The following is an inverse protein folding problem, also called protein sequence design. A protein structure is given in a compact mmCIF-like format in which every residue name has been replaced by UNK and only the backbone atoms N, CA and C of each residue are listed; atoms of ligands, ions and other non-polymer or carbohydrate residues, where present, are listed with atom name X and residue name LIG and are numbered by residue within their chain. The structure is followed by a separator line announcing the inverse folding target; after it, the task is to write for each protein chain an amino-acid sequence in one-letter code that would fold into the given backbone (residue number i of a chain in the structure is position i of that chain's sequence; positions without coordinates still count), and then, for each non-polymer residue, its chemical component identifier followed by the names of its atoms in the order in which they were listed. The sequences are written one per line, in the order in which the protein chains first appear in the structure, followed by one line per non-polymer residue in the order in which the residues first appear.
data_IF_398770379451
#
_entry.id   IF_398770379451
#
_cell.length_a   1.000
_cell.length_b   1.000
_cell.length_c   1.000
_cell.angle_alpha   90.00
_cell.angle_beta   90.00
_cell.angle_gamma   90.00
#
_symmetry.space_group_name_H-M   'P 1'
#
loop_
_entity.id
_entity.type
_entity.pdbx_description
1 polymer ?
#
# COMPACT_ATOMS: atom_id res chain seq x y z
N UNK A 1 -5.40 -8.59 -28.24
CA UNK A 1 -5.19 -7.82 -27.35
C UNK A 1 -4.30 -7.92 -26.64
N UNK A 2 -2.85 -6.78 -27.06
CA UNK A 2 -1.55 -6.69 -26.77
C UNK A 2 -1.52 -6.25 -25.13
N UNK A 3 -1.42 -7.44 -24.30
CA UNK A 3 -1.11 -6.85 -22.91
C UNK A 3 0.01 -6.40 -22.77
N UNK A 4 -0.03 -4.91 -21.54
CA UNK A 4 1.35 -4.87 -21.30
C UNK A 4 2.69 -5.52 -20.96
N UNK A 5 3.54 -5.24 -21.20
CA UNK A 5 5.16 -6.04 -20.86
C UNK A 5 5.14 -6.32 -19.38
N UNK A 6 4.85 -5.54 -18.72
CA UNK A 6 4.78 -5.70 -17.00
C UNK A 6 3.60 -6.55 -16.75
N UNK A 7 2.68 -6.62 -17.48
CA UNK A 7 1.29 -7.51 -16.97
C UNK A 7 1.92 -8.96 -17.30
N UNK A 8 2.55 -9.26 -17.87
CA UNK A 8 2.79 -11.02 -18.18
C UNK A 8 3.75 -11.29 -17.81
N UNK A 9 4.77 -10.26 -17.04
CA UNK A 9 6.09 -10.78 -15.65
C UNK A 9 4.94 -11.31 -14.38
N UNK A 10 3.79 -10.68 -14.37
CA UNK A 10 2.77 -10.74 -13.28
C UNK A 10 1.88 -12.01 -13.61
N UNK A 11 1.73 -12.55 -14.59
CA UNK A 11 1.28 -13.50 -14.61
C UNK A 11 2.06 -14.88 -14.84
N UNK A 12 3.10 -14.38 -14.44
CA UNK A 12 4.16 -14.92 -14.18
C UNK A 12 4.39 -15.61 -12.46
N UNK A 13 4.57 -14.65 -11.89
CA UNK A 13 4.18 -14.60 -10.42
C UNK A 13 3.44 -14.99 -9.85
N UNK A 14 1.73 -15.08 -10.22
CA UNK A 14 0.72 -15.39 -9.64
C UNK A 14 0.39 -16.57 -10.11
N UNK A 15 0.74 -17.06 -11.42
CA UNK A 15 1.18 -18.67 -11.80
C UNK A 15 2.11 -18.97 -10.86
N UNK A 16 2.96 -18.88 -10.71
CA UNK A 16 4.02 -19.47 -9.53
C UNK A 16 3.56 -19.73 -8.62
N UNK A 17 2.88 -18.16 -7.69
CA UNK A 17 2.36 -18.36 -6.66
C UNK A 17 0.85 -19.62 -6.23
N UNK A 18 0.14 -19.61 -7.47
CA UNK A 18 -0.65 -20.61 -7.14
C UNK A 18 -0.39 -21.93 -7.08
N UNK A 19 0.73 -22.44 -8.37
CA UNK A 19 1.16 -23.62 -8.10
C UNK A 19 2.35 -24.05 -6.83
N UNK A 20 2.40 -22.72 -5.92
CA UNK A 20 2.71 -22.79 -4.82
C UNK A 20 2.13 -23.62 -3.72
N UNK A 21 0.51 -23.50 -4.00
CA UNK A 21 -0.46 -23.32 -3.26
C UNK A 21 -0.43 -21.84 -2.44
N UNK A 22 0.24 -20.95 -2.49
CA UNK A 22 0.45 -19.83 -1.61
C UNK A 22 -0.90 -19.01 -1.80
N UNK A 23 -1.93 -19.12 -3.11
CA UNK A 23 -2.57 -18.58 -2.94
C UNK A 23 -4.31 -19.36 -3.29
N UNK A 24 -5.31 -18.60 -2.43
CA UNK A 24 -6.60 -19.56 -2.10
C UNK A 24 -8.07 -18.42 -2.71
N UNK A 25 -8.08 -18.23 -3.95
CA UNK A 25 -9.14 -17.78 -4.42
C UNK A 25 -10.76 -18.10 -4.09
N UNK A 26 -11.88 -17.43 -3.55
CA UNK A 26 -12.81 -17.64 -2.97
C UNK A 26 -13.64 -17.03 -4.52
N UNK A 27 -14.87 -17.20 -4.60
CA UNK A 27 -15.91 -17.23 -5.64
C UNK A 27 -16.86 -15.62 -5.58
N UNK A 28 -17.03 -15.37 -4.80
CA UNK A 28 -17.49 -14.31 -4.15
C UNK A 28 -16.83 -13.61 -2.97
N UNK A 29 -17.41 -12.80 -2.81
CA UNK A 29 -16.69 -11.57 -1.46
C UNK A 29 -17.68 -12.20 0.01
N UNK A 30 -18.70 -12.56 -0.11
CA UNK A 30 -19.38 -13.02 0.95
C UNK A 30 -18.19 -14.48 1.12
N UNK A 31 -17.91 -15.30 0.64
CA UNK A 31 -17.53 -16.77 0.78
C UNK A 31 -15.98 -16.35 0.89
N UNK A 32 -15.40 -15.24 0.56
CA UNK A 32 -14.05 -14.77 1.42
C UNK A 32 -14.36 -13.95 2.67
N UNK A 33 -15.25 -13.29 3.31
CA UNK A 33 -15.54 -12.51 4.14
C UNK A 33 -16.08 -13.75 5.09
N UNK A 34 -16.56 -14.66 5.28
CA UNK A 34 -17.22 -15.82 6.10
C UNK A 34 -16.06 -16.87 5.92
N UNK A 35 -15.34 -16.63 5.09
CA UNK A 35 -13.71 -17.80 5.59
C UNK A 35 -12.80 -16.71 6.48
N UNK A 36 -12.49 -15.49 6.42
CA UNK A 36 -11.92 -14.75 7.05
C UNK A 36 -12.59 -14.18 8.60
N UNK A 37 -13.80 -14.58 8.53
CA UNK A 37 -14.39 -14.41 10.22
C UNK A 37 -14.38 -13.33 10.17
N UNK A 38 -14.94 -11.87 9.24
CA UNK A 38 -14.69 -10.64 9.61
C UNK A 38 -16.02 -10.18 8.61
N UNK A 39 -17.01 -9.48 8.98
CA UNK A 39 -18.01 -9.01 8.53
C UNK A 39 -17.65 -7.06 7.96
N UNK A 40 -16.74 -6.87 7.50
CA UNK A 40 -15.69 -6.23 7.10
C UNK A 40 -16.99 -5.32 4.88
N UNK A 41 -16.37 -4.36 5.00
CA UNK A 41 -17.08 -3.32 3.55
C UNK A 41 -16.68 -4.12 2.47
N UNK A 42 -17.21 -4.02 1.33
CA UNK A 42 -16.94 -4.24 0.04
C UNK A 42 -15.62 -3.60 -0.10
N UNK A 43 -14.71 -2.92 0.88
CA UNK A 43 -13.28 -2.70 -0.06
C UNK A 43 -12.50 -3.87 0.69
N UNK A 44 -12.77 -4.93 1.36
CA UNK A 44 -12.06 -5.81 2.01
C UNK A 44 -11.90 -7.36 0.91
N UNK A 45 -11.25 -7.38 0.05
CA UNK A 45 -11.35 -8.25 -0.90
C UNK A 45 -10.08 -9.26 -1.12
N UNK A 46 -9.07 -9.18 -0.37
CA UNK A 46 -8.01 -10.18 -0.47
C UNK A 46 -7.19 -9.75 1.01
N UNK A 47 -6.47 -10.64 1.38
CA UNK A 47 -5.79 -10.70 2.99
C UNK A 47 -4.50 -11.63 2.29
N UNK A 48 -3.19 -11.14 3.03
CA UNK A 48 -2.09 -12.13 2.91
C UNK A 48 -2.51 -12.18 4.90
N UNK A 49 -2.12 -13.53 4.78
CA UNK A 49 -2.08 -13.72 6.43
C UNK A 49 -0.82 -14.69 7.13
N UNK A 50 -0.02 -13.32 7.35
CA UNK A 50 1.42 -14.69 8.06
C UNK A 50 1.44 -15.20 9.13
N UNK A 51 0.19 -14.29 10.05
CA UNK A 51 0.03 -15.25 11.62
C UNK A 51 -1.29 -14.68 12.07
N UNK A 52 -1.91 -13.52 11.25
CA UNK A 52 -3.38 -12.79 11.84
C UNK A 52 -4.36 -13.39 11.66
N UNK A 53 -4.56 -14.60 11.24
CA UNK A 53 -5.75 -15.47 11.43
C UNK A 53 -5.36 -16.48 11.78
N UNK A 54 -5.92 -16.74 12.81
CA UNK A 54 -4.65 -18.36 13.03
C UNK A 54 -5.59 -19.71 12.55
N UNK A 55 -6.29 -19.88 12.28
CA UNK A 55 -7.05 -20.88 11.23
C UNK A 55 -6.68 -21.22 9.66
N UNK A 56 -5.82 -19.94 9.27
CA UNK A 56 -5.26 -19.93 8.07
C UNK A 56 -4.09 -20.22 7.82
N UNK A 57 -3.57 -21.08 6.87
CA UNK A 57 -2.01 -21.06 6.97
C UNK A 57 -1.36 -19.89 5.65
N UNK A 58 0.08 -19.95 6.56
CA UNK A 58 0.65 -18.41 5.59
C UNK A 58 0.26 -18.35 4.13
N UNK A 59 -0.36 -17.46 3.48
CA UNK A 59 -0.71 -17.52 1.95
C UNK A 59 -1.62 -15.92 1.91
N UNK A 60 -1.67 -15.92 0.48
CA UNK A 60 -2.84 -14.66 -0.03
C UNK A 60 -4.65 -15.39 -0.26
N UNK A 61 -4.92 -14.98 0.45
CA UNK A 61 -6.35 -14.91 0.51
C UNK A 61 -7.13 -13.96 -0.40
N UNK A 62 -8.09 -14.45 -1.21
CA UNK A 62 -8.43 -13.22 -2.28
C UNK A 62 -10.05 -13.73 -2.89
N UNK A 63 -10.82 -12.77 -3.13
CA UNK A 63 -11.92 -12.20 -4.44
C UNK A 63 -11.36 -13.22 -5.53
N UNK A 64 -12.10 -13.80 -6.38
CA UNK A 64 -11.23 -14.40 -7.87
C UNK A 64 -11.42 -13.29 -8.33
N UNK A 65 -10.57 -12.35 -9.31
CA UNK A 65 -10.35 -12.13 -10.52
C UNK A 65 -11.15 -11.66 -11.36
N UNK A 66 -11.82 -13.28 -11.53
CA UNK A 66 -12.33 -13.61 -12.72
C UNK A 66 -14.08 -12.95 -12.40
N UNK A 67 -14.04 -13.10 -10.97
CA UNK A 67 -15.74 -12.47 -10.61
C UNK A 67 -15.60 -11.69 -9.80
N UNK A 68 -15.00 -10.69 -9.56
CA UNK A 68 -15.07 -9.63 -8.54
C UNK A 68 -16.15 -8.73 -8.81
N UNK A 69 -17.10 -8.66 -7.63
CA UNK A 69 -18.17 -8.48 -7.31
C UNK A 69 -18.22 -6.56 -7.80
N UNK A 70 -19.67 -5.60 -8.15
CA UNK A 70 -19.74 -4.69 -8.58
C UNK A 70 -19.23 -3.47 -8.37
N UNK A 71 -18.09 -4.00 -7.02
CA UNK A 71 -17.61 -2.43 -6.50
C UNK A 71 -16.35 -2.83 -7.40
N UNK A 72 -15.54 -3.64 -7.66
CA UNK A 72 -14.08 -4.07 -8.40
C UNK A 72 -14.28 -4.37 -9.36
N UNK A 73 -13.02 -4.29 -9.99
CA UNK A 73 -12.66 -4.44 -11.86
C UNK A 73 -11.92 -5.41 -11.59
N UNK A 74 -11.76 -6.46 -12.55
CA UNK A 74 -10.55 -7.35 -12.38
C UNK A 74 -9.30 -6.88 -12.07
N UNK A 75 -8.82 -5.82 -12.62
CA UNK A 75 -7.73 -4.62 -12.33
C UNK A 75 -7.38 -4.33 -10.92
N UNK A 76 -8.37 -3.74 -10.46
CA UNK A 76 -8.32 -3.88 -9.02
C UNK A 76 -8.33 -4.40 -8.27
N UNK A 77 -8.33 -5.81 -8.49
CA UNK A 77 -8.49 -7.22 -8.07
C UNK A 77 -6.76 -7.55 -7.71
N UNK A 78 -5.90 -7.41 -9.07
CA UNK A 78 -5.22 -7.36 -9.17
C UNK A 78 -3.48 -6.53 -8.87
N UNK A 79 -4.31 -5.16 -8.47
CA UNK A 79 -3.71 -4.39 -7.68
C UNK A 79 -3.39 -4.43 -6.58
N UNK A 80 -5.00 -5.17 -5.73
CA UNK A 80 -4.91 -5.55 -4.36
C UNK A 80 -4.13 -6.63 -4.24
N UNK A 81 -4.30 -8.07 -4.87
CA UNK A 81 -3.34 -8.96 -5.02
C UNK A 81 -1.73 -8.84 -4.65
N UNK A 82 -1.25 -7.37 -5.37
CA UNK A 82 -0.41 -6.80 -5.32
C UNK A 82 0.68 -6.48 -3.98
N UNK A 83 -1.13 -5.73 -3.61
CA UNK A 83 -0.50 -4.74 -2.27
C UNK A 83 -0.35 -6.10 -1.02
N UNK A 84 -1.56 -7.05 -1.26
CA UNK A 84 -1.48 -8.17 -0.25
C UNK A 84 -0.29 -8.98 -0.36
N UNK A 85 0.29 -9.18 -1.28
CA UNK A 85 1.99 -10.10 -1.80
C UNK A 85 2.83 -9.17 -1.07
N UNK A 86 2.93 -8.25 -1.02
CA UNK A 86 3.75 -7.29 -0.78
C UNK A 86 4.17 -7.59 0.85
N UNK A 87 2.89 -7.38 1.68
CA UNK A 87 3.12 -7.69 2.88
C UNK A 87 3.55 -8.68 3.36
N UNK A 88 2.76 -10.01 2.82
CA UNK A 88 3.80 -11.40 2.77
C UNK A 88 5.47 -11.54 2.30
N UNK A 89 6.12 -10.11 1.97
CA UNK A 89 7.12 -9.90 1.85
C UNK A 89 7.91 -9.37 2.71
N UNK A 90 7.07 -8.04 3.19
CA UNK A 90 7.79 -7.36 4.17
C UNK A 90 7.56 -8.42 5.53
N UNK A 91 6.75 -9.09 5.94
CA UNK A 91 6.88 -10.51 7.21
C UNK A 91 8.21 -11.42 6.62
N UNK A 92 8.51 -11.83 6.06
CA UNK A 92 9.59 -12.22 5.67
C UNK A 92 11.13 -11.81 5.77
N UNK A 93 11.22 -11.01 5.62
CA UNK A 93 11.91 -9.89 5.50
C UNK A 93 12.35 -9.26 6.56
N UNK A 94 11.44 -8.98 7.40
CA UNK A 94 11.72 -7.58 8.93
C UNK A 94 11.58 -8.69 9.68
N UNK A 95 12.99 -8.19 10.61
CA UNK A 95 13.85 -8.59 11.68
C UNK A 95 12.80 -8.22 12.98
N UNK A 96 12.11 -7.18 12.90
CA UNK A 96 11.24 -6.24 13.72
C UNK A 96 10.19 -6.10 13.35
N UNK A 97 9.59 -4.54 14.07
CA UNK A 97 8.18 -4.66 13.92
C UNK A 97 8.61 -2.96 12.98
N UNK A 98 7.78 -2.90 12.19
CA UNK A 98 7.50 -1.98 11.31
C UNK A 98 6.51 -1.14 11.52
N UNK A 99 6.42 0.38 11.82
CA UNK A 99 5.26 1.51 11.39
C UNK A 99 4.13 1.15 10.08
N UNK A 100 3.16 0.79 10.68
CA UNK A 100 1.75 0.80 9.86
C UNK A 100 2.69 1.65 8.51
N UNK A 101 2.46 2.55 7.84
CA UNK A 101 3.07 3.44 7.16
C UNK A 101 4.00 2.70 6.52
N UNK A 102 5.03 2.35 6.71
CA UNK A 102 5.68 1.36 6.33
C UNK A 102 4.94 -0.21 5.00
N UNK A 103 4.61 -0.54 5.89
CA UNK A 103 3.47 -1.85 5.44
C UNK A 103 2.91 -1.43 4.34
N UNK A 104 1.84 -0.54 5.24
CA UNK A 104 0.77 0.30 3.64
C UNK A 104 1.29 1.01 2.56
N UNK A 105 2.37 1.69 3.06
CA UNK A 105 3.40 2.59 1.77
C UNK A 105 4.13 1.96 1.04
N UNK A 106 4.53 0.43 1.55
CA UNK A 106 5.15 0.04 0.29
C UNK A 106 4.23 -1.07 -0.40
N UNK A 107 3.64 -1.68 0.19
CA UNK A 107 2.18 -2.53 -0.63
C UNK A 107 1.86 -1.56 -1.84
N UNK A 108 1.24 0.16 -1.44
CA UNK A 108 0.79 1.00 -2.58
C UNK A 108 1.36 1.50 -3.52
N UNK A 109 2.64 1.81 -2.50
CA UNK A 109 3.78 2.30 -3.99
C UNK A 109 4.13 1.22 -5.17
N UNK A 110 4.08 -0.41 -4.70
CA UNK A 110 4.40 -1.25 -5.51
C UNK A 110 3.15 -1.54 -6.29
N UNK A 111 1.66 -1.76 -5.51
CA UNK A 111 0.74 -1.93 -6.59
C UNK A 111 0.93 -0.43 -7.68
N UNK A 112 1.20 0.62 -7.10
CA UNK A 112 0.65 1.82 -7.53
C UNK A 112 1.65 1.83 -8.92
N UNK A 113 2.81 1.11 -9.41
CA UNK A 113 3.70 1.00 -10.83
C UNK A 113 3.11 -0.01 -11.79
N UNK A 114 1.87 -0.87 -11.56
CA UNK A 114 0.85 -1.66 -12.51
C UNK A 114 -0.50 -0.86 -12.59
N UNK A 115 -0.95 -0.40 -11.90
CA UNK A 115 -2.33 0.44 -11.97
C UNK A 115 -2.31 1.11 -13.20
N UNK A 116 -3.42 0.58 -14.60
CA UNK A 116 -3.47 0.93 -15.68
C UNK A 116 -3.84 2.75 -15.82
N UNK A 117 -4.49 3.44 -15.02
CA UNK A 117 -4.60 4.52 -14.24
C UNK A 117 -3.77 5.31 -12.96
N UNK A 118 -2.32 5.66 -13.21
CA UNK A 118 -1.27 6.16 -13.21
C UNK A 118 -2.21 7.82 -12.62
N UNK A 119 -2.77 7.93 -13.17
CA UNK A 119 -3.71 9.57 -13.35
C UNK A 119 -4.63 9.32 -12.12
N UNK A 120 -5.31 8.42 -12.20
CA UNK A 120 -6.63 8.67 -11.42
C UNK A 120 -6.44 8.08 -9.72
N UNK A 121 -5.76 7.29 -9.34
CA UNK A 121 -5.36 6.79 -8.04
C UNK A 121 -4.43 8.38 -8.00
N UNK A 122 -3.49 9.03 -8.73
CA UNK A 122 -3.15 9.80 -8.14
C UNK A 122 -4.03 11.27 -8.01
N UNK A 123 -4.91 11.40 -8.86
CA UNK A 123 -5.66 12.67 -8.58
C UNK A 123 -6.81 12.61 -7.31
N UNK A 124 -7.51 11.23 -7.46
CA UNK A 124 -8.47 10.82 -6.07
C UNK A 124 -7.38 11.30 -4.75
N UNK A 125 -6.53 10.57 -4.68
CA UNK A 125 -5.29 10.54 -3.86
C UNK A 125 -4.91 11.80 -3.45
N UNK A 126 -4.55 13.05 -4.26
CA UNK A 126 -4.28 14.14 -4.33
C UNK A 126 -5.05 14.83 -3.58
N UNK A 127 -6.66 15.20 -4.02
CA UNK A 127 -7.50 15.63 -3.70
C UNK A 127 -7.92 15.50 -2.14
N UNK A 128 -7.88 14.36 -1.86
CA UNK A 128 -7.93 13.72 -0.23
C UNK A 128 -6.45 14.30 0.39
N UNK A 129 -6.01 13.90 0.06
CA UNK A 129 -4.36 14.65 0.59
C UNK A 129 -4.41 16.09 0.90
N UNK A 130 -5.24 16.70 -0.22
CA UNK A 130 -5.36 18.25 -0.38
C UNK A 130 -6.13 18.73 0.96
N UNK A 131 -7.88 17.93 0.78
CA UNK A 131 -8.29 18.46 1.56
C UNK A 131 -8.13 17.88 3.23
N UNK A 132 -7.24 16.87 3.54
CA UNK A 132 -6.90 16.41 4.71
C UNK A 132 -5.54 17.73 5.22
N UNK A 133 -4.62 17.98 4.39
CA UNK A 133 -3.76 19.45 4.15
C UNK A 133 -4.16 20.85 4.67
N UNK A 134 -5.21 20.93 4.13
CA UNK A 134 -6.03 22.29 4.54
C UNK A 134 -6.71 21.93 5.85
N UNK A 135 -7.59 21.00 6.77
CA UNK A 135 -8.49 20.94 7.49
C UNK A 135 -7.45 20.64 8.79
N UNK A 136 -6.95 19.87 8.57
CA UNK A 136 -5.76 19.23 9.63
C UNK A 136 -4.01 19.23 9.50
N UNK A 137 -3.58 19.84 8.00
CA UNK A 137 -2.48 19.75 8.40
C UNK A 137 -1.24 18.16 7.88
N UNK A 138 -0.59 18.47 7.19
CA UNK A 138 0.08 17.27 7.06
C UNK A 138 0.24 16.01 8.35
N UNK A 139 0.07 14.92 8.42
CA UNK A 139 0.31 14.27 9.43
C UNK A 139 1.35 13.47 9.78
N UNK A 140 1.98 13.62 10.73
CA UNK A 140 3.26 13.18 11.41
C UNK A 140 3.67 11.46 11.12
N UNK A 141 4.91 11.27 11.15
CA UNK A 141 5.04 9.71 11.73
C UNK A 141 4.76 8.83 12.22
N UNK A 142 4.69 9.74 13.51
CA UNK A 142 3.96 9.04 14.97
C UNK A 142 2.87 8.72 14.58
N UNK A 143 2.00 9.94 13.75
CA UNK A 143 0.31 10.01 13.42
C UNK A 143 0.19 8.57 12.29
N UNK A 144 0.83 8.65 11.73
CA UNK A 144 0.90 7.50 10.18
C UNK A 144 1.41 6.47 11.21
N UNK A 145 1.79 5.99 12.29
CA UNK A 145 2.26 4.78 12.79
C UNK A 145 0.83 4.28 14.18
N UNK A 146 0.10 4.80 13.92
CA UNK A 146 -1.30 4.78 14.50
C UNK A 146 -1.86 3.07 14.07
N UNK A 147 -2.52 2.42 15.33
CA UNK A 147 -2.87 0.75 14.68
C UNK A 147 -4.12 0.81 14.62
N UNK A 148 -4.72 2.05 15.01
CA UNK A 148 -6.26 2.36 14.92
C UNK A 148 -6.42 2.56 13.10
N UNK A 149 -7.07 1.57 12.70
CA UNK A 149 -7.13 1.51 11.10
C UNK A 149 -8.08 2.72 10.46
N UNK A 150 -9.04 3.02 11.57
CA UNK A 150 -10.16 4.41 10.98
C UNK A 150 -9.42 5.60 10.95
N UNK A 151 -8.32 6.04 12.17
CA UNK A 151 -8.10 7.21 12.48
C UNK A 151 -6.82 7.03 11.07
N UNK A 152 -6.07 5.94 10.84
CA UNK A 152 -5.43 6.07 9.81
C UNK A 152 -5.93 6.20 8.54
N UNK A 153 -6.86 5.87 8.39
CA UNK A 153 -8.18 5.99 6.92
C UNK A 153 -8.20 7.78 6.99
N UNK A 154 -8.74 8.44 8.07
CA UNK A 154 -9.52 9.36 8.29
C UNK A 154 -8.31 10.72 7.93
N UNK A 155 -6.87 10.47 8.06
CA UNK A 155 -5.77 10.94 8.35
C UNK A 155 -5.24 11.10 6.87
N UNK A 156 -5.84 10.45 6.15
CA UNK A 156 -5.41 9.71 4.52
C UNK A 156 -3.74 9.19 4.58
N UNK A 157 -3.68 7.99 5.60
CA UNK A 157 -2.79 7.15 5.82
C UNK A 157 -2.16 6.56 4.95
N UNK A 158 -2.89 6.09 3.93
CA UNK A 158 -2.28 5.35 2.43
C UNK A 158 -1.90 5.88 1.44
N UNK A 159 -2.32 7.36 1.06
CA UNK A 159 -1.53 8.02 0.72
C UNK A 159 -0.72 9.49 0.49
N UNK A 160 -0.66 9.41 2.02
CA UNK A 160 0.67 9.90 2.99
C UNK A 160 1.84 8.91 3.01
N UNK A 161 1.51 7.66 3.27
CA UNK A 161 2.36 6.29 3.25
C UNK A 161 3.04 6.13 1.53
N UNK A 162 2.22 6.34 0.78
CA UNK A 162 2.79 5.99 -0.72
C UNK A 162 3.95 7.07 -0.41
N UNK A 163 3.46 8.19 -0.01
CA UNK A 163 4.43 9.58 -0.90
C UNK A 163 5.83 9.23 0.42
N UNK A 164 5.62 9.11 1.12
CA UNK A 164 7.05 8.62 2.25
C UNK A 164 7.32 7.37 1.44
N UNK A 165 7.18 6.05 1.09
CA UNK A 165 7.55 5.32 0.31
C UNK A 165 8.32 5.89 -1.03
N UNK A 166 7.31 6.99 -1.70
CA UNK A 166 8.10 7.52 -2.72
C UNK A 166 9.42 8.20 -2.61
N UNK A 167 9.01 9.12 -1.47
CA UNK A 167 10.14 10.34 -0.92
C UNK A 167 11.38 8.76 -0.68
N UNK A 168 11.61 8.15 -0.41
CA UNK A 168 12.87 7.55 0.37
C UNK A 168 13.16 7.01 -0.87
N UNK A 169 12.74 6.39 -1.98
CA UNK A 169 13.21 5.36 -3.34
C UNK A 169 13.73 6.37 -4.12
N UNK A 170 13.32 7.47 -4.30
CA UNK A 170 13.61 9.27 -4.84
C UNK A 170 15.24 9.41 -4.04
N UNK A 171 14.99 9.55 -3.04
CA UNK A 171 16.01 10.08 -2.81
C UNK A 171 17.56 9.15 -1.66
N UNK A 172 16.94 8.22 -1.79
CA UNK A 172 18.18 6.77 -1.25
C UNK A 172 18.14 5.49 -2.32
N UNK A 173 17.05 5.22 -3.20
CA UNK A 173 17.23 4.53 -4.19
C UNK A 173 16.13 2.87 -3.00
N UNK A 174 16.39 2.21 -3.82
CA UNK A 174 15.32 0.81 -3.51
C UNK A 174 15.60 0.08 -2.43
N UNK A 175 17.23 -0.16 -3.06
CA UNK A 175 18.55 -1.10 -2.07
C UNK A 175 18.25 -0.16 -0.46
N UNK A 176 18.21 0.97 -0.34
CA UNK A 176 18.09 1.33 1.12
C UNK A 176 16.46 1.31 1.84
N UNK A 177 15.56 1.20 0.68
CA UNK A 177 14.28 0.78 1.53
C UNK A 177 14.01 -0.57 2.01
N UNK A 178 15.00 -1.60 1.18
CA UNK A 178 15.35 -2.79 1.33
C UNK A 178 16.03 -3.00 2.66
N UNK A 179 17.23 -2.32 2.91
CA UNK A 179 17.78 -2.16 4.53
C UNK A 179 16.56 -1.95 5.60
N UNK A 180 15.95 -0.51 5.15
CA UNK A 180 14.62 0.07 6.08
C UNK A 180 13.73 -1.58 6.44
N UNK A 181 13.23 -1.69 5.77
CA UNK A 181 12.55 -2.94 5.88
C UNK A 181 13.24 -3.89 6.91
N UNK A 182 14.13 -4.37 6.61
CA UNK A 182 15.31 -5.22 7.61
C UNK A 182 15.27 -4.71 8.81
N UNK A 183 15.97 -3.65 9.04
CA UNK A 183 16.48 -3.01 10.41
C UNK A 183 15.82 -1.64 10.35
N UNK A 184 14.69 -1.68 10.23
CA UNK A 184 13.46 0.15 10.57
C UNK A 184 14.42 0.16 12.28
N UNK A 185 14.67 -0.42 13.37
CA UNK A 185 15.49 0.00 14.57
C UNK A 185 16.54 0.78 13.59
N UNK A 186 17.36 0.46 13.05
CA UNK A 186 18.53 1.41 12.47
C UNK A 186 18.30 2.58 11.33
N UNK A 187 17.18 3.47 11.65
CA UNK A 187 16.39 4.20 10.74
C UNK A 187 17.29 5.49 10.03
N UNK A 188 18.27 5.89 11.37
CA UNK A 188 18.55 7.13 11.70
C UNK A 188 20.31 6.62 10.59
N UNK A 189 21.14 5.37 11.07
CA UNK A 189 21.95 4.96 10.92
C UNK A 189 21.85 4.49 8.85
N UNK A 190 20.66 4.36 8.86
CA UNK A 190 20.70 3.84 7.22
C UNK A 190 20.53 4.84 6.16
N UNK A 191 19.79 5.91 6.76
CA UNK A 191 19.55 6.85 5.80
C UNK A 191 20.48 8.53 6.34
N UNK A 192 20.97 8.28 7.14
CA UNK A 192 21.98 9.44 7.33
C UNK A 192 21.54 10.71 8.11
N UNK A 193 20.21 10.19 8.20
CA UNK A 193 19.64 11.99 8.46
C UNK A 193 18.38 11.55 10.30
N UNK A 194 18.60 12.42 11.02
CA UNK A 194 17.52 12.20 12.15
C UNK A 194 15.85 11.82 11.64
N UNK A 195 14.95 11.42 12.84
CA UNK A 195 13.66 11.54 12.29
C UNK A 195 13.36 12.53 11.80
N UNK A 196 13.58 13.53 12.62
CA UNK A 196 13.31 14.51 12.73
C UNK A 196 13.02 15.66 11.35
N UNK A 197 14.31 15.21 10.57
CA UNK A 197 14.79 15.73 9.43
C UNK A 197 14.56 15.07 8.68
N UNK A 198 14.05 14.09 8.59
CA UNK A 198 13.38 13.22 7.19
C UNK A 198 11.74 13.46 7.79
N UNK A 199 11.37 13.66 8.26
CA UNK A 199 9.81 14.38 8.59
C UNK A 199 9.94 15.37 7.75
N UNK A 200 10.61 16.31 8.12
CA UNK A 200 10.26 17.52 7.66
C UNK A 200 10.95 17.81 6.26
N UNK A 201 11.45 16.90 6.03
CA UNK A 201 12.51 16.95 4.22
C UNK A 201 11.53 16.49 3.29
N UNK A 202 10.77 15.17 3.88
CA UNK A 202 9.52 14.40 3.48
C UNK A 202 8.21 15.48 3.32
N UNK A 203 7.68 16.19 4.33
CA UNK A 203 6.45 17.57 4.13
C UNK A 203 7.08 17.92 3.51
N UNK A 204 8.07 18.35 2.64
CA UNK A 204 8.28 19.20 1.86
C UNK A 204 8.00 18.85 0.41
N UNK A 205 8.82 17.81 0.21
CA UNK A 205 8.49 17.46 -0.70
C UNK A 205 7.27 16.80 -1.30
N UNK A 206 6.38 16.22 0.06
CA UNK A 206 4.75 16.29 -0.48
C UNK A 206 3.96 17.43 -1.18
N UNK A 207 4.78 18.47 -0.05
CA UNK A 207 4.09 20.29 -0.40
C UNK A 207 4.39 20.18 -1.95
N UNK A 208 5.72 20.74 -2.30
CA UNK A 208 6.13 21.08 -3.33
C UNK A 208 5.75 20.13 -4.78
N UNK A 209 5.34 18.73 -4.43
CA UNK A 209 5.36 18.02 -5.34
C UNK A 209 3.63 18.07 -6.07
N UNK A 210 3.03 17.90 -4.88
CA UNK A 210 1.02 17.81 -5.02
C UNK A 210 0.61 18.41 -4.65
N UNK A 211 0.79 19.34 -3.41
CA UNK A 211 0.22 20.09 -2.68
C UNK A 211 0.01 21.56 -3.48
N UNK A 212 0.92 22.44 -3.70
CA UNK A 212 1.11 23.43 -3.98
C UNK A 212 0.19 24.10 -5.13
N UNK A 213 0.55 22.82 -6.63
CA UNK A 213 0.07 23.01 -7.53
C UNK A 213 -1.31 22.51 -7.75
N UNK A 214 -2.13 21.92 -7.00
CA UNK A 214 -3.44 21.78 -6.65
C UNK A 214 -4.46 22.90 -5.87
N UNK A 215 -4.09 23.61 -5.23
CA UNK A 215 -4.50 24.90 -4.74
C UNK A 215 -4.42 25.83 -5.43
N UNK A 216 -3.92 26.05 -6.67
CA UNK A 216 -3.96 26.87 -7.94
C UNK A 216 -5.28 26.56 -8.83
N UNK A 217 -4.93 24.86 -8.88
CA UNK A 217 -6.04 24.60 -10.61
C UNK A 217 -7.74 24.81 -9.22
N UNK A 218 -7.90 24.47 -8.35
CA UNK A 218 -9.05 24.57 -7.67
C UNK A 218 -9.85 25.89 -7.51
N UNK A 219 -9.42 27.08 -7.29
CA UNK A 219 -9.51 28.65 -7.30
C UNK A 219 -10.06 28.86 -8.68
N UNK A 220 -10.43 28.28 -9.22
CA UNK A 220 -11.15 29.02 -10.90
C UNK A 220 -12.16 28.28 -11.04
#
# INVERSE_FOLDING_TARGET
MEGHPQLRQYYGIFRLLYSLKITLTYPSIQAFHERMGANSGDWFVALSNGKDVPQLKAGLYMVSPNNPDSVHNQNSMHLAAIHELTHFFIFKKAQGDLPIWMHEGIANFEAGKFGTNKAYFKTKSIDHMAEIWETQGIPTLSMLSTLDSDVFCEIGGYAFSYTLIEFIVQRWNFETLLKLIQRFDRFEEILGVTQDSFEADWRAFVTERYLVHHRWATQK
#
